data_IF_137408083545
#
_entry.id   IF_137408083545
#
_cell.length_a   1.000
_cell.length_b   1.000
_cell.length_c   1.000
_cell.angle_alpha   90.00
_cell.angle_beta   90.00
_cell.angle_gamma   90.00
#
_symmetry.space_group_name_H-M   'P 1'
#
loop_
_entity.id
_entity.type
_entity.pdbx_description
1 polymer ?
#
# COMPACT_ATOMS: atom_id res chain seq x y z
N UNK A 1 -1.41 7.29 8.66
CA UNK A 1 -3.01 8.28 8.28
C UNK A 1 -3.69 7.34 7.35
N UNK A 2 -4.94 7.96 7.04
CA UNK A 2 -5.72 7.58 6.31
C UNK A 2 -6.13 7.97 5.12
N UNK A 3 -6.58 7.33 3.61
CA UNK A 3 -7.03 7.78 2.72
C UNK A 3 -8.29 7.94 2.73
N UNK A 4 -9.19 8.80 3.28
CA UNK A 4 -10.89 8.99 3.61
C UNK A 4 -11.64 8.67 2.42
N UNK A 5 -11.17 9.77 1.43
CA UNK A 5 -11.83 9.44 0.16
C UNK A 5 -11.84 8.65 -1.25
N UNK A 6 -10.88 7.95 -0.98
CA UNK A 6 -10.38 6.95 -1.97
C UNK A 6 -10.17 5.42 -1.92
N UNK A 7 -9.76 4.41 -2.53
CA UNK A 7 -9.79 3.64 -2.62
C UNK A 7 -8.46 3.57 -3.25
N UNK A 8 -7.38 2.15 -2.09
CA UNK A 8 -6.08 2.25 -2.58
C UNK A 8 -5.40 0.68 -3.65
N UNK A 9 -5.43 0.34 -4.46
CA UNK A 9 -5.04 -0.68 -4.79
C UNK A 9 -3.07 -1.07 -4.97
N UNK A 10 -2.78 -2.01 -4.55
CA UNK A 10 -1.27 -2.22 -4.15
C UNK A 10 -1.42 -3.52 -5.06
N UNK A 11 -0.01 -3.31 -5.99
CA UNK A 11 0.32 -4.56 -6.92
C UNK A 11 1.54 -4.74 -6.88
N UNK A 12 1.89 -6.02 -6.15
CA UNK A 12 3.22 -6.02 -6.48
C UNK A 12 3.82 -6.63 -7.22
N UNK A 13 5.02 -5.67 -7.73
CA UNK A 13 6.00 -6.64 -9.01
C UNK A 13 6.80 -7.32 -8.74
N UNK A 14 7.24 -7.37 -7.75
CA UNK A 14 8.38 -7.87 -6.84
C UNK A 14 8.82 -7.97 -5.49
N UNK A 15 8.85 -9.01 -5.07
CA UNK A 15 8.81 -9.85 -3.62
C UNK A 15 7.64 -9.89 -3.28
N UNK A 16 7.12 -9.58 -1.55
CA UNK A 16 6.34 -9.68 -0.79
C UNK A 16 6.22 -8.46 -0.11
N UNK A 17 4.96 -8.44 -0.27
CA UNK A 17 4.15 -7.17 0.85
C UNK A 17 3.25 -7.79 1.99
N UNK A 18 3.18 -7.34 3.07
CA UNK A 18 2.39 -7.52 3.91
C UNK A 18 1.25 -6.12 4.50
N UNK A 19 -0.11 -5.67 4.14
CA UNK A 19 -0.50 -5.08 4.68
C UNK A 19 -0.98 -5.70 6.03
N UNK A 20 -0.81 -4.69 7.20
CA UNK A 20 -1.48 -4.82 8.25
C UNK A 20 -2.21 -3.64 8.01
N UNK A 21 -3.91 -3.93 9.05
CA UNK A 21 -4.81 -3.87 9.86
C UNK A 21 -5.04 -3.57 11.07
N UNK A 22 -5.82 -2.90 11.73
CA UNK A 22 -6.10 -3.02 12.94
C UNK A 22 -5.97 -4.77 13.62
N UNK A 23 -7.32 -4.79 12.60
CA UNK A 23 -7.78 -6.36 13.11
C UNK A 23 -7.17 -8.00 11.94
N UNK A 24 -5.95 -7.58 11.47
CA UNK A 24 -5.49 -8.63 10.70
C UNK A 24 -4.51 -7.98 9.64
N UNK A 25 -3.89 -8.91 8.94
CA UNK A 25 -3.16 -8.50 7.81
C UNK A 25 -3.39 -9.37 6.46
N UNK A 26 -2.99 -9.08 5.51
CA UNK A 26 -3.04 -9.73 4.01
C UNK A 26 -1.05 -9.84 3.51
N UNK A 27 -0.94 -10.93 3.02
CA UNK A 27 -0.24 -10.77 2.46
C UNK A 27 0.15 -11.05 0.87
N UNK A 28 0.65 -10.44 0.00
CA UNK A 28 0.77 -10.41 -1.57
C UNK A 28 2.13 -11.25 -1.96
N UNK A 29 1.65 -11.63 -2.34
CA UNK A 29 3.23 -12.42 -3.89
C UNK A 29 3.20 -11.75 -4.83
N UNK A 30 4.74 -11.31 -5.46
CA UNK A 30 4.85 -11.09 -7.09
C UNK A 30 3.63 -11.58 -7.92
N UNK A 31 2.88 -10.44 -8.62
CA UNK A 31 1.53 -10.66 -9.41
C UNK A 31 0.54 -10.45 -8.69
N UNK A 32 0.65 -10.17 -7.18
CA UNK A 32 -1.13 -10.19 -6.90
C UNK A 32 -1.36 -9.08 -6.34
N UNK A 33 -2.59 -8.56 -6.10
CA UNK A 33 -3.05 -7.58 -6.05
C UNK A 33 -4.10 -7.36 -5.12
N UNK A 34 -4.52 -6.22 -3.99
CA UNK A 34 -5.28 -5.73 -2.77
C UNK A 34 -5.73 -4.66 -2.93
N UNK A 35 -7.30 -4.39 -2.95
CA UNK A 35 -8.13 -2.82 -3.19
C UNK A 35 -8.04 -3.03 -1.60
N UNK A 36 -7.57 -1.55 -0.55
CA UNK A 36 -7.72 -1.35 0.22
C UNK A 36 -8.77 -0.23 0.37
N UNK A 37 -9.87 -0.31 0.95
CA UNK A 37 -11.37 0.75 0.44
C UNK A 37 -11.11 1.71 1.64
N UNK A 38 -11.07 2.54 0.71
CA UNK A 38 -11.27 4.25 1.80
C UNK A 38 -11.72 4.34 2.94
N UNK A 39 -11.17 4.94 3.81
CA UNK A 39 -11.08 5.11 5.01
C UNK A 39 -10.80 3.88 5.81
N UNK A 40 -9.99 3.14 5.96
CA UNK A 40 -9.46 1.69 5.87
C UNK A 40 -8.11 2.16 6.68
N UNK A 41 -7.71 2.46 7.87
CA UNK A 41 -6.41 2.42 7.89
C UNK A 41 -5.26 1.19 7.88
N UNK A 42 -4.14 1.72 7.37
CA UNK A 42 -3.08 0.03 7.02
C UNK A 42 -1.83 0.54 6.92
N UNK A 43 -1.30 -0.20 7.37
CA UNK A 43 0.53 -0.34 6.66
C UNK A 43 0.84 -1.01 5.87
N UNK A 44 1.49 -0.82 5.23
CA UNK A 44 2.50 -1.88 4.31
C UNK A 44 4.29 -2.17 4.97
N UNK A 45 4.37 -2.95 4.99
CA UNK A 45 5.35 -3.89 5.65
C UNK A 45 6.02 -5.07 4.66
N UNK A 46 7.43 -4.57 4.18
CA UNK A 46 8.19 -5.49 3.52
C UNK A 46 9.99 -5.76 4.40
N UNK A 47 9.68 -7.01 4.29
CA UNK A 47 10.97 -7.46 5.65
C UNK A 47 12.17 -7.83 4.36
N UNK A 48 11.91 -7.68 3.41
CA UNK A 48 13.04 -7.52 2.10
C UNK A 48 12.06 -6.46 1.43
N UNK A 49 13.57 -5.92 0.55
CA UNK A 49 12.71 -4.64 -0.70
C UNK A 49 11.93 -5.25 -1.46
N UNK A 50 10.66 -5.07 -1.92
CA UNK A 50 9.78 -4.88 -2.67
C UNK A 50 9.42 -4.27 -3.42
N UNK A 51 8.78 -4.08 -4.62
CA UNK A 51 8.40 -3.47 -6.03
C UNK A 51 7.14 -3.27 -5.52
N UNK A 52 6.33 -2.04 -5.56
CA UNK A 52 4.97 -2.35 -4.88
C UNK A 52 4.52 -1.48 -6.12
N UNK A 53 3.42 -1.35 -6.54
CA UNK A 53 2.30 -0.24 -7.55
C UNK A 53 1.77 -0.06 -7.03
N UNK A 54 0.96 1.14 -6.63
CA UNK A 54 0.42 1.70 -5.92
C UNK A 54 -0.19 2.69 -6.59
N UNK A 55 -2.13 2.77 -6.69
CA UNK A 55 -2.81 3.06 -7.88
C UNK A 55 -3.60 3.92 -6.83
N UNK A 56 -4.45 5.06 -7.22
CA UNK A 56 -5.25 5.60 -6.37
C UNK A 56 -5.48 6.57 -7.61
N UNK A 57 -7.33 7.40 -7.16
CA UNK A 57 -7.73 7.91 -8.19
C UNK A 57 -6.82 9.66 -8.21
N UNK A 58 -6.96 10.20 -9.40
CA UNK A 58 -6.45 11.29 -10.08
C UNK A 58 -7.09 12.19 -8.87
N UNK A 59 -5.89 12.69 -8.15
CA UNK A 59 -6.71 14.48 -7.50
C UNK A 59 -6.18 14.25 -6.13
N UNK A 60 -6.03 12.56 -5.38
CA UNK A 60 -5.38 12.24 -4.19
C UNK A 60 -3.87 12.98 -4.02
N UNK A 61 -4.12 14.00 -3.10
CA UNK A 61 -2.59 14.28 -2.42
C UNK A 61 -1.71 13.21 -1.68
N UNK A 62 -1.13 12.83 -2.00
CA UNK A 62 0.20 11.94 -1.35
C UNK A 62 1.29 12.51 -1.12
N UNK A 63 1.14 13.26 0.49
CA UNK A 63 2.23 14.23 0.78
C UNK A 63 3.27 13.26 1.32
N UNK A 64 3.16 11.90 1.54
CA UNK A 64 4.54 11.49 1.94
C UNK A 64 5.63 10.81 0.86
N UNK A 65 5.11 11.22 -0.68
CA UNK A 65 5.09 10.24 -1.98
C UNK A 65 4.86 10.71 -2.82
N UNK A 66 6.29 11.63 -3.57
CA UNK A 66 5.53 12.19 -5.09
C UNK A 66 6.24 11.25 -6.00
N UNK A 67 6.81 10.54 -5.81
CA UNK A 67 7.31 9.37 -6.66
C UNK A 67 6.98 8.63 -7.30
N UNK A 68 6.73 8.12 -8.40
CA UNK A 68 5.78 7.37 -9.00
C UNK A 68 6.34 5.76 -7.66
N UNK A 69 6.14 4.79 -8.18
CA UNK A 69 6.49 3.21 -7.70
C UNK A 69 7.39 3.37 -7.23
N UNK A 70 7.48 2.13 -5.48
CA UNK A 70 8.51 2.95 -5.01
C UNK A 70 8.67 1.45 -3.81
N UNK A 71 9.75 1.58 -3.21
CA UNK A 71 9.89 0.02 -2.32
C UNK A 71 8.83 1.08 -1.10
N UNK A 72 7.91 -0.44 -0.50
CA UNK A 72 7.38 -0.13 0.23
C UNK A 72 7.74 0.32 1.98
N UNK A 73 7.37 1.08 2.81
CA UNK A 73 8.14 1.46 3.59
C UNK A 73 7.58 0.96 4.57
N UNK A 74 8.44 0.60 5.78
CA UNK A 74 8.20 -0.11 7.31
C UNK A 74 7.39 1.14 8.06
N UNK A 75 6.76 0.60 8.53
CA UNK A 75 6.13 0.95 9.90
C UNK A 75 5.28 2.32 9.82
N UNK A 76 4.94 2.50 8.13
CA UNK A 76 4.19 3.89 7.92
C UNK A 76 2.88 3.21 7.84
N UNK A 77 1.89 3.94 8.55
CA UNK A 77 0.54 4.02 8.64
C UNK A 77 0.43 5.22 7.23
N UNK A 78 -0.97 4.38 6.29
CA UNK A 78 -1.27 5.14 5.39
C UNK A 78 -3.06 5.64 5.39
#
# INVERSE_FOLDING_TARGET
HDHKETDETFIVLAGRLRIDFRDGHVELSEGEMYVVPKGVEHKPYAEQEAQVLLIEPRGVVNTGDEKGSKTAENDVWI
#
